data_IF_844452486995
#
_entry.id   IF_844452486995
#
_cell.length_a   1.000
_cell.length_b   1.000
_cell.length_c   1.000
_cell.angle_alpha   90.00
_cell.angle_beta   90.00
_cell.angle_gamma   90.00
#
_symmetry.space_group_name_H-M   'P 1'
#
loop_
_entity.id
_entity.type
_entity.pdbx_description
1 polymer ?
#
# COMPACT_ATOMS: atom_id res chain seq x y z
N UNK A 1 16.43 -25.14 -32.80
CA UNK A 1 16.23 -25.21 -31.11
C UNK A 1 16.31 -26.10 -31.21
N UNK A 2 16.96 -26.48 -29.72
CA UNK A 2 16.75 -28.06 -29.11
C UNK A 2 14.95 -27.97 -28.53
N UNK A 3 14.96 -29.27 -28.20
CA UNK A 3 13.49 -29.48 -27.53
C UNK A 3 13.15 -29.25 -26.17
N UNK A 4 14.43 -28.90 -25.56
CA UNK A 4 14.59 -28.45 -24.18
C UNK A 4 14.25 -26.66 -23.74
N UNK A 5 14.90 -25.76 -24.96
CA UNK A 5 14.64 -24.59 -25.14
C UNK A 5 13.26 -24.50 -25.66
N UNK A 6 12.50 -25.38 -26.53
CA UNK A 6 11.51 -24.80 -26.79
C UNK A 6 10.06 -24.84 -25.65
N UNK A 7 10.60 -26.13 -24.98
CA UNK A 7 9.71 -26.34 -23.44
C UNK A 7 9.27 -25.03 -22.54
N UNK A 8 10.97 -24.49 -22.27
CA UNK A 8 11.27 -23.80 -21.69
C UNK A 8 10.98 -22.45 -21.89
N UNK A 9 10.70 -22.30 -22.91
CA UNK A 9 10.54 -20.78 -23.96
C UNK A 9 8.58 -20.90 -23.90
N UNK A 10 8.02 -22.23 -24.08
CA UNK A 10 6.53 -22.39 -23.58
C UNK A 10 6.16 -22.03 -22.66
N UNK A 11 7.09 -22.18 -21.14
CA UNK A 11 7.06 -22.09 -20.17
C UNK A 11 6.70 -20.67 -19.60
N UNK A 12 8.02 -20.30 -19.75
CA UNK A 12 7.45 -18.63 -19.93
C UNK A 12 6.49 -17.72 -20.38
N UNK A 13 6.57 -18.05 -21.76
CA UNK A 13 5.17 -17.55 -21.81
C UNK A 13 3.89 -17.93 -21.49
N UNK A 14 3.35 -18.82 -20.79
CA UNK A 14 2.43 -19.06 -20.04
C UNK A 14 2.44 -18.63 -18.98
N UNK A 15 3.13 -18.74 -17.62
CA UNK A 15 3.74 -17.64 -16.84
C UNK A 15 3.38 -16.39 -17.22
N UNK A 16 3.87 -15.78 -18.56
CA UNK A 16 3.77 -14.17 -18.75
C UNK A 16 2.28 -14.01 -18.45
N UNK A 17 1.56 -14.69 -19.43
CA UNK A 17 0.47 -14.82 -19.72
C UNK A 17 -0.31 -14.41 -18.24
N UNK A 18 -0.18 -15.64 -17.21
CA UNK A 18 -0.93 -15.82 -15.83
C UNK A 18 -0.45 -14.54 -15.31
N UNK A 19 0.73 -13.84 -15.26
CA UNK A 19 1.14 -12.93 -14.47
C UNK A 19 0.51 -11.43 -15.30
N UNK A 20 0.59 -11.42 -16.72
CA UNK A 20 -0.70 -10.50 -17.07
C UNK A 20 -1.95 -10.30 -17.06
N UNK A 21 -2.55 -11.51 -16.71
CA UNK A 21 -3.87 -11.47 -16.68
C UNK A 21 -4.20 -10.94 -14.81
N UNK A 22 -3.00 -11.43 -14.14
CA UNK A 22 -3.32 -11.02 -12.54
C UNK A 22 -3.03 -9.56 -12.31
N UNK A 23 -2.45 -9.42 -13.18
CA UNK A 23 -1.97 -7.80 -12.85
C UNK A 23 -3.33 -6.74 -13.41
N UNK A 24 -3.82 -7.44 -15.10
CA UNK A 24 -5.05 -6.61 -15.31
C UNK A 24 -6.06 -6.55 -13.93
N UNK A 25 -6.69 -8.20 -13.46
CA UNK A 25 -7.27 -8.40 -12.68
C UNK A 25 -7.26 -7.60 -10.99
N UNK A 26 -5.72 -7.19 -10.81
CA UNK A 26 -5.40 -5.98 -10.11
C UNK A 26 -5.84 -4.86 -10.05
N UNK A 27 -5.98 -4.27 -11.35
CA UNK A 27 -6.34 -2.69 -11.96
C UNK A 27 -7.82 -2.65 -11.74
N UNK A 28 -8.50 -3.90 -11.74
CA UNK A 28 -9.94 -3.74 -10.85
C UNK A 28 -10.26 -3.75 -9.59
N UNK A 29 -9.37 -3.81 -8.80
CA UNK A 29 -9.69 -3.65 -7.62
C UNK A 29 -10.20 -3.14 -6.68
N UNK A 30 -10.14 -1.96 -7.16
CA UNK A 30 -10.41 -0.67 -6.67
C UNK A 30 -11.94 -0.58 -6.87
N UNK A 31 -12.80 -0.89 -7.98
CA UNK A 31 -13.88 -0.97 -8.50
C UNK A 31 -14.92 -1.74 -8.06
N UNK A 32 -14.52 -3.00 -7.91
CA UNK A 32 -14.96 -4.16 -7.21
C UNK A 32 -15.30 -4.39 -5.87
N UNK A 33 -16.63 -4.81 -5.15
CA UNK A 33 -17.05 -4.55 -4.05
C UNK A 33 -16.22 -5.89 -3.50
N UNK A 34 -15.26 -6.11 -2.38
CA UNK A 34 -14.88 -6.86 -1.47
C UNK A 34 -15.99 -8.23 -0.70
N UNK A 35 -16.72 -7.91 -0.14
CA UNK A 35 -17.72 -8.50 -0.25
C UNK A 35 -18.92 -9.61 -0.85
N UNK A 36 -18.12 -9.37 -2.35
CA UNK A 36 -18.43 -10.34 -3.10
C UNK A 36 -17.56 -11.18 -4.10
N UNK A 37 -16.58 -10.59 -3.90
CA UNK A 37 -15.01 -11.42 -4.38
C UNK A 37 -13.94 -10.88 -3.42
N UNK A 38 -14.32 -11.57 -2.28
CA UNK A 38 -13.12 -11.85 -1.25
C UNK A 38 -11.86 -11.50 -1.71
N UNK A 39 -11.50 -12.81 -2.75
CA UNK A 39 -9.60 -12.94 -3.17
C UNK A 39 -9.59 -11.75 -3.64
N UNK A 40 -10.01 -10.77 -4.35
CA UNK A 40 -9.47 -9.82 -5.20
C UNK A 40 -8.57 -8.46 -4.79
N UNK A 41 -8.71 -8.49 -3.63
CA UNK A 41 -8.23 -7.23 -3.11
C UNK A 41 -6.98 -7.73 -2.64
N UNK A 42 -6.80 -9.27 -2.66
CA UNK A 42 -5.23 -10.01 -2.71
C UNK A 42 -4.19 -9.98 -3.81
N UNK A 43 -4.75 -9.29 -4.81
CA UNK A 43 -4.17 -9.53 -5.84
C UNK A 43 -4.18 -7.93 -6.12
N UNK A 44 -4.93 -6.64 -5.98
CA UNK A 44 -4.38 -5.52 -5.50
C UNK A 44 -3.32 -5.22 -4.80
N UNK A 45 -3.22 -6.24 -3.23
CA UNK A 45 -2.05 -6.42 -2.27
C UNK A 45 -0.81 -7.13 -3.36
N UNK A 46 -1.42 -7.49 -3.92
CA UNK A 46 0.17 -8.40 -4.89
C UNK A 46 0.08 -7.42 -5.93
N UNK A 47 0.03 -5.86 -6.20
CA UNK A 47 0.66 -5.27 -7.04
C UNK A 47 1.96 -4.90 -7.80
N UNK A 48 2.46 -4.81 -6.03
CA UNK A 48 4.17 -4.19 -6.44
C UNK A 48 4.72 -5.53 -7.21
N UNK A 49 4.87 -6.66 -6.64
CA UNK A 49 5.71 -8.13 -7.34
C UNK A 49 4.63 -8.44 -8.34
N UNK A 50 3.52 -8.63 -9.09
CA UNK A 50 3.06 -8.32 -10.30
C UNK A 50 3.51 -7.52 -11.64
N UNK A 51 3.74 -6.09 -10.83
CA UNK A 51 4.16 -5.03 -11.79
C UNK A 51 5.90 -5.69 -11.96
N UNK A 52 6.68 -5.87 -10.81
CA UNK A 52 8.14 -6.50 -10.64
C UNK A 52 8.16 -7.70 -11.75
N UNK A 53 7.39 -8.43 -11.97
CA UNK A 53 7.53 -9.41 -12.24
C UNK A 53 7.16 -9.26 -14.25
N UNK A 54 6.54 -8.23 -14.33
CA UNK A 54 5.81 -7.66 -15.62
C UNK A 54 7.67 -7.09 -16.47
N UNK A 55 7.87 -6.35 -15.03
CA UNK A 55 8.94 -5.83 -15.97
C UNK A 55 9.98 -6.78 -16.07
N UNK A 56 10.70 -7.94 -15.22
CA UNK A 56 11.34 -8.94 -15.62
C UNK A 56 11.06 -9.52 -16.74
N UNK A 57 9.64 -9.62 -17.16
CA UNK A 57 9.21 -10.12 -18.32
C UNK A 57 9.23 -9.43 -19.70
N UNK A 58 9.20 -7.79 -19.74
CA UNK A 58 9.89 -7.29 -20.75
C UNK A 58 11.34 -7.24 -20.74
N UNK A 59 11.94 -6.76 -20.23
CA UNK A 59 13.83 -7.47 -20.13
C UNK A 59 14.06 -8.63 -20.93
N UNK A 60 13.07 -9.83 -20.45
CA UNK A 60 13.23 -10.97 -21.16
C UNK A 60 13.36 -10.91 -22.58
N UNK A 61 12.01 -10.18 -22.74
CA UNK A 61 11.31 -10.33 -24.44
C UNK A 61 12.28 -9.59 -24.94
N UNK A 62 12.51 -8.29 -24.56
CA UNK A 62 13.47 -7.40 -24.89
C UNK A 62 14.27 -8.23 -25.99
N UNK A 63 14.77 -8.81 -25.94
CA UNK A 63 15.98 -9.80 -26.06
C UNK A 63 15.62 -10.96 -27.18
N UNK A 64 14.26 -11.30 -26.50
CA UNK A 64 14.08 -12.77 -27.25
C UNK A 64 12.71 -12.57 -28.73
N UNK A 65 12.03 -11.41 -28.23
CA UNK A 65 10.67 -11.85 -28.77
C UNK A 65 10.05 -10.17 -28.84
N UNK A 66 10.07 -9.55 -29.97
CA UNK A 66 9.46 -8.32 -29.77
C UNK A 66 7.85 -7.90 -29.53
N UNK A 67 7.13 -8.76 -30.29
CA UNK A 67 5.75 -9.00 -30.04
C UNK A 67 5.51 -9.03 -28.61
N UNK A 68 6.32 -10.44 -27.75
CA UNK A 68 6.03 -10.66 -26.39
C UNK A 68 6.36 -8.87 -25.44
N UNK A 69 7.60 -8.28 -25.91
CA UNK A 69 8.39 -7.52 -25.09
C UNK A 69 7.11 -5.91 -25.38
N UNK A 70 6.10 -6.21 -26.84
CA UNK A 70 5.35 -5.35 -26.88
C UNK A 70 4.25 -4.84 -25.99
N UNK A 71 3.93 -6.25 -25.92
CA UNK A 71 2.78 -7.00 -24.64
C UNK A 71 3.11 -6.72 -23.47
N UNK A 72 3.97 -7.25 -22.72
CA UNK A 72 4.69 -6.36 -21.41
C UNK A 72 4.62 -4.91 -21.31
N UNK A 73 4.96 -4.35 -22.47
CA UNK A 73 5.29 -2.71 -22.50
C UNK A 73 3.63 -2.17 -22.20
N UNK A 74 2.54 -2.65 -23.04
CA UNK A 74 1.46 -2.35 -23.14
C UNK A 74 0.90 -2.60 -21.59
N UNK A 75 0.83 -3.84 -21.51
CA UNK A 75 0.31 -4.30 -19.78
C UNK A 75 1.46 -3.11 -18.54
N UNK A 76 2.51 -2.92 -18.82
CA UNK A 76 2.89 -1.62 -17.65
C UNK A 76 2.46 -0.26 -18.00
N UNK A 77 1.94 0.11 -19.42
CA UNK A 77 1.80 1.40 -19.25
C UNK A 77 0.09 1.40 -18.93
N UNK A 78 -0.37 0.74 -19.06
CA UNK A 78 -2.19 0.77 -18.57
C UNK A 78 -1.83 0.41 -17.46
N UNK A 79 -1.15 0.15 -16.70
CA UNK A 79 -0.44 0.23 -14.95
C UNK A 79 0.06 1.55 -14.47
N UNK A 80 0.02 2.34 -15.34
CA UNK A 80 1.08 3.60 -14.89
C UNK A 80 0.28 4.50 -13.83
N UNK A 81 -1.74 4.72 -14.13
CA UNK A 81 -2.44 5.25 -13.16
C UNK A 81 -2.50 4.65 -11.85
N UNK A 82 -2.59 3.67 -11.77
CA UNK A 82 -2.65 2.65 -10.66
C UNK A 82 -1.12 3.10 -9.67
N UNK A 83 0.19 2.51 -10.49
CA UNK A 83 1.33 2.72 -10.12
C UNK A 83 1.64 4.02 -9.21
N UNK A 84 1.29 5.37 -9.92
CA UNK A 84 1.24 6.81 -9.24
C UNK A 84 0.49 7.10 -7.89
N UNK A 85 -0.63 6.13 -7.67
CA UNK A 85 -1.31 6.11 -6.40
C UNK A 85 -0.34 5.10 -5.53
N UNK A 86 0.07 4.09 -5.99
CA UNK A 86 0.36 3.09 -4.58
C UNK A 86 2.21 3.74 -4.51
N UNK A 87 2.66 4.20 -5.32
CA UNK A 87 4.03 4.52 -5.23
C UNK A 87 3.97 6.53 -5.69
N UNK A 88 3.88 6.90 -4.10
CA UNK A 88 4.06 8.70 -4.35
C UNK A 88 5.67 9.26 -4.50
N UNK A 89 6.12 9.04 -5.93
CA UNK A 89 7.34 9.84 -6.06
C UNK A 89 7.21 11.23 -6.17
N UNK A 90 7.34 12.23 -4.72
CA UNK A 90 7.50 13.28 -4.34
C UNK A 90 8.83 14.02 -4.81
N UNK A 91 8.90 13.66 -6.51
CA UNK A 91 10.02 14.09 -7.26
C UNK A 91 10.24 15.65 -7.39
N UNK A 92 9.18 16.85 -6.77
CA UNK A 92 9.10 17.89 -6.74
C UNK A 92 8.92 18.32 -5.58
N UNK A 93 10.22 19.24 -5.17
CA UNK A 93 10.37 19.62 -3.91
C UNK A 93 8.98 20.78 -4.20
N UNK A 94 7.75 20.66 -3.31
CA UNK A 94 6.99 21.38 -3.41
C UNK A 94 7.15 22.39 -2.27
N UNK A 95 7.87 23.81 -2.92
CA UNK A 95 7.98 25.25 -2.28
C UNK A 95 6.74 25.41 -1.19
N UNK A 96 6.57 24.87 -0.27
CA UNK A 96 5.40 25.26 -0.07
C UNK A 96 5.72 26.66 1.12
N UNK A 97 4.91 27.70 0.23
CA UNK A 97 5.14 29.14 0.30
C UNK A 97 5.45 29.59 2.10
N UNK A 98 6.61 30.53 2.67
CA UNK A 98 6.48 30.45 3.67
C UNK A 98 5.79 31.50 4.81
N UNK A 99 4.73 32.02 3.39
CA UNK A 99 4.01 32.76 3.92
C UNK A 99 2.32 33.19 3.73
N UNK A 100 2.19 32.01 4.10
CA UNK A 100 0.07 31.30 4.20
C UNK A 100 0.00 31.40 5.80
N UNK A 101 -0.95 32.98 6.03
CA UNK A 101 -0.78 33.08 7.41
C UNK A 101 -1.94 31.95 7.75
N UNK A 102 -1.90 31.13 6.91
CA UNK A 102 -3.38 29.70 7.32
C UNK A 102 -2.96 28.62 7.58
N UNK A 103 -1.97 27.87 8.07
CA UNK A 103 -1.53 26.64 8.18
C UNK A 103 -2.15 25.76 9.53
N UNK A 104 -2.98 24.60 8.51
CA UNK A 104 -3.42 24.10 9.80
C UNK A 104 -2.35 22.51 10.04
N UNK A 105 -2.22 21.97 11.03
CA UNK A 105 -1.51 21.56 11.74
C UNK A 105 -2.46 20.28 11.77
N UNK A 106 -2.66 19.24 10.81
CA UNK A 106 -3.26 17.99 11.36
C UNK A 106 -2.30 16.55 11.62
N UNK A 107 -2.96 16.09 12.55
CA UNK A 107 -1.53 15.17 13.25
C UNK A 107 -2.99 13.57 12.96
N UNK A 108 -2.19 12.77 12.49
CA UNK A 108 -2.86 11.29 12.07
C UNK A 108 -1.99 10.23 13.03
N UNK A 109 -2.30 9.79 14.28
CA UNK A 109 -1.45 8.95 15.24
C UNK A 109 -2.94 7.35 15.47
N UNK A 110 -1.78 6.30 15.25
CA UNK A 110 -2.24 5.12 15.49
C UNK A 110 -1.74 5.17 16.92
N UNK A 111 -3.18 5.21 18.13
CA UNK A 111 -2.55 4.97 19.52
C UNK A 111 -2.88 3.35 20.22
N UNK A 112 -3.29 2.61 19.23
CA UNK A 112 -3.39 0.87 19.59
C UNK A 112 -3.77 0.75 20.58
N UNK A 113 -5.29 0.65 20.67
CA UNK A 113 -6.09 0.67 22.10
C UNK A 113 -5.09 1.11 23.41
N UNK A 114 -4.26 2.15 23.47
CA UNK A 114 -3.45 2.95 24.39
C UNK A 114 -2.61 1.58 25.41
N UNK A 115 -2.33 0.58 24.45
CA UNK A 115 -1.45 -0.31 24.91
C UNK A 115 -2.14 -1.28 26.26
N UNK A 116 -3.75 -1.83 25.46
CA UNK A 116 -4.85 -2.18 26.46
C UNK A 116 -4.46 -3.77 26.70
N UNK A 117 -4.20 -4.39 26.00
CA UNK A 117 -3.48 -5.87 26.20
C UNK A 117 -2.03 -5.83 27.27
N UNK A 118 -1.18 -5.07 27.46
CA UNK A 118 -0.01 -4.94 28.07
C UNK A 118 -0.55 -5.47 29.51
N UNK A 119 0.43 -6.35 29.77
CA UNK A 119 0.34 -7.58 30.62
C UNK A 119 0.49 -6.32 32.30
N UNK A 120 1.39 -5.65 32.18
CA UNK A 120 1.50 -4.50 33.18
C UNK A 120 0.46 -3.79 33.14
N UNK A 121 -0.54 -2.74 33.43
CA UNK A 121 -2.04 -2.20 34.12
C UNK A 121 -0.81 -0.54 34.04
N UNK A 122 0.36 -0.94 35.10
CA UNK A 122 1.30 0.11 34.99
C UNK A 122 1.52 1.18 33.69
N UNK A 123 2.11 -0.06 33.25
CA UNK A 123 2.82 0.35 31.85
C UNK A 123 2.25 0.96 30.35
N UNK A 124 0.37 0.59 30.22
CA UNK A 124 -0.26 1.08 30.04
C UNK A 124 -0.70 2.35 30.12
N UNK A 125 -0.94 2.26 31.53
CA UNK A 125 -1.61 3.94 32.05
C UNK A 125 -0.12 4.95 31.85
N UNK A 126 1.11 4.17 31.88
CA UNK A 126 2.02 5.22 31.63
C UNK A 126 1.99 5.83 29.73
N UNK A 127 2.12 4.63 28.88
CA UNK A 127 2.07 4.97 27.62
C UNK A 127 0.49 5.43 26.97
N UNK A 128 -0.13 5.54 27.82
CA UNK A 128 -1.99 6.31 27.58
C UNK A 128 -1.54 7.89 28.27
N UNK A 129 -0.53 8.09 28.74
CA UNK A 129 -0.34 9.38 29.81
C UNK A 129 0.69 10.30 28.76
N UNK A 130 2.01 9.36 28.42
CA UNK A 130 2.73 9.87 27.02
C UNK A 130 2.24 10.12 25.98
N UNK A 131 1.16 9.36 25.33
CA UNK A 131 0.30 9.95 24.14
C UNK A 131 -0.21 11.13 24.13
N UNK A 132 -1.41 11.30 25.48
CA UNK A 132 -1.59 12.27 25.52
C UNK A 132 -0.76 13.71 26.07
N UNK A 133 0.25 13.12 26.68
CA UNK A 133 1.42 14.27 26.35
C UNK A 133 2.04 14.97 25.29
N UNK A 134 2.31 13.87 24.41
CA UNK A 134 2.54 14.33 23.39
C UNK A 134 2.03 14.72 22.58
N UNK A 135 0.23 14.56 22.60
CA UNK A 135 -0.92 15.50 21.68
C UNK A 135 -0.73 16.76 21.96
N UNK A 136 -0.59 17.00 23.34
CA UNK A 136 -0.62 18.55 23.51
C UNK A 136 0.64 19.35 23.64
N UNK A 137 2.10 18.71 23.34
CA UNK A 137 2.91 19.23 23.21
C UNK A 137 3.57 19.63 21.85
N UNK A 138 2.30 18.75 20.87
CA UNK A 138 2.63 19.37 19.14
C UNK A 138 1.64 19.79 18.92
N UNK A 139 0.39 20.29 20.16
CA UNK A 139 -0.90 21.35 19.55
C UNK A 139 -1.00 21.42 17.97
N UNK A 140 -1.63 19.95 17.19
CA UNK A 140 -2.48 20.11 16.06
C UNK A 140 -3.54 20.54 16.33
N UNK A 141 -3.75 21.20 14.85
CA UNK A 141 -5.61 22.14 14.76
C UNK A 141 -6.34 21.06 14.68
N UNK A 142 -5.54 20.02 13.84
CA UNK A 142 -6.83 18.58 13.59
C UNK A 142 -6.21 17.81 14.13
N UNK A 143 -6.33 16.37 15.57
CA UNK A 143 -6.17 15.38 15.28
C UNK A 143 -6.69 13.90 14.89
N UNK A 144 -6.96 13.23 14.14
CA UNK A 144 -7.26 11.82 13.80
C UNK A 144 -6.69 10.84 14.73
N UNK A 145 -7.34 10.03 15.64
CA UNK A 145 -7.09 9.49 16.17
C UNK A 145 -7.19 7.71 15.89
N UNK A 146 -6.43 6.88 15.27
CA UNK A 146 -7.27 5.43 14.96
C UNK A 146 -6.53 4.66 16.55
N UNK A 147 -7.51 3.37 15.94
CA UNK A 147 -8.06 2.38 17.16
C UNK A 147 -7.82 3.09 18.65
N UNK A 148 -8.87 3.91 18.60
CA UNK A 148 -8.96 4.90 20.02
C UNK A 148 -9.98 3.70 21.00
N UNK A 149 -9.63 3.26 21.97
CA UNK A 149 -10.61 2.75 22.63
C UNK A 149 -11.40 3.52 23.86
N UNK A 150 -12.20 3.05 24.49
CA UNK A 150 -13.07 3.95 25.20
C UNK A 150 -13.96 2.78 26.16
N UNK A 151 -13.97 2.56 27.57
CA UNK A 151 -14.64 1.87 28.49
C UNK A 151 -16.11 2.26 28.43
N UNK A 152 -16.80 1.44 28.34
CA UNK A 152 -17.98 2.44 29.10
C UNK A 152 -18.67 2.52 30.65
N UNK A 153 -17.53 1.71 31.24
CA UNK A 153 -17.90 2.05 32.89
C UNK A 153 -16.18 2.51 33.21
N UNK A 154 -15.77 3.90 33.67
CA UNK A 154 -14.99 3.89 33.85
C UNK A 154 -14.32 2.92 35.13
N UNK A 155 -13.25 2.59 34.29
CA UNK A 155 -12.07 1.81 35.43
C UNK A 155 -11.02 2.79 36.19
N UNK A 156 -10.54 2.23 36.68
CA UNK A 156 -9.25 2.95 37.26
C UNK A 156 -8.10 3.03 36.18
N UNK A 157 -8.75 2.89 34.73
CA UNK A 157 -7.17 2.50 34.00
C UNK A 157 -7.45 4.15 32.92
N UNK A 158 -8.53 4.62 33.06
CA UNK A 158 -9.36 5.76 32.30
C UNK A 158 -9.38 7.22 33.25
N UNK A 159 -9.25 7.50 34.34
CA UNK A 159 -9.18 8.44 35.26
C UNK A 159 -7.74 9.28 35.77
#
# INVERSE_FOLDING_TARGET
>A
MGKKNALLFLIAKTFHIAVGLCLLLSLLTPYINPAKFPLLPFLGLGFPVLILLNIVFCILWFFKNRTWFLCSLILFGLSLPYQMKIFSFNVLPTDIPEESDSRIKLMSYNVRLFDLYNPSMKNAKSTRNGIFKYFRDEEPDILCIQEYYEQKKPSSFIT
#
